data_IF_829120409446
#
_entry.id   IF_829120409446
#
_cell.length_a   1.000
_cell.length_b   1.000
_cell.length_c   1.000
_cell.angle_alpha   90.00
_cell.angle_beta   90.00
_cell.angle_gamma   90.00
#
_symmetry.space_group_name_H-M   'P 1'
#
loop_
_entity.id
_entity.type
_entity.pdbx_description
1 polymer ?
#
# COMPACT_ATOMS: atom_id res chain seq x y z
N UNK A 1 -12.19 2.43 -8.01
CA UNK A 1 -11.08 2.55 -6.74
C UNK A 1 -11.82 2.43 -5.35
N UNK A 2 -12.38 3.83 -5.04
CA UNK A 2 -12.89 3.56 -3.75
C UNK A 2 -13.49 2.27 -3.35
N UNK A 3 -14.15 1.57 -3.78
CA UNK A 3 -14.83 0.44 -3.34
C UNK A 3 -13.64 -0.65 -3.69
N UNK A 4 -12.95 -1.04 -4.37
CA UNK A 4 -11.64 -1.92 -4.18
C UNK A 4 -11.05 -1.74 -2.94
N UNK A 5 -10.75 -0.41 -2.61
CA UNK A 5 -10.04 -0.23 -1.46
C UNK A 5 -10.96 -0.03 0.52
N UNK A 6 -12.20 -0.20 -0.33
CA UNK A 6 -12.79 -0.71 1.09
C UNK A 6 -12.97 -2.03 1.22
N UNK A 7 -13.20 -2.49 -0.35
CA UNK A 7 -13.26 -4.43 0.06
C UNK A 7 -11.22 -5.02 0.72
N UNK A 8 -10.84 -4.06 0.28
CA UNK A 8 -9.07 -4.63 0.55
C UNK A 8 -8.94 -4.29 1.90
N UNK A 9 -9.60 -3.48 2.71
CA UNK A 9 -9.45 -2.65 4.13
C UNK A 9 -10.16 -3.70 4.87
N UNK A 10 -11.06 -3.89 4.51
CA UNK A 10 -12.23 -4.87 5.19
C UNK A 10 -11.40 -5.99 5.63
N UNK A 11 -10.99 -6.42 4.17
CA UNK A 11 -10.13 -7.76 4.19
C UNK A 11 -8.69 -7.80 5.05
N UNK A 12 -8.30 -6.86 5.20
CA UNK A 12 -6.72 -6.79 6.23
C UNK A 12 -7.75 -6.40 7.79
N UNK A 13 -9.00 -6.06 8.02
CA UNK A 13 -9.39 -5.96 9.34
C UNK A 13 -9.16 -7.03 9.88
N UNK A 14 -10.22 -7.73 8.99
CA UNK A 14 -10.69 -8.80 9.37
C UNK A 14 -9.06 -10.18 9.37
N UNK A 15 -8.04 -9.77 8.88
CA UNK A 15 -7.10 -10.70 8.82
C UNK A 15 -6.09 -10.48 10.30
N UNK A 16 -6.02 -8.72 10.57
CA UNK A 16 -5.62 -8.38 11.79
C UNK A 16 -5.59 -9.00 12.92
N UNK A 17 -7.39 -9.11 12.80
CA UNK A 17 -8.40 -9.94 14.11
C UNK A 17 -7.81 -10.97 14.53
N UNK A 18 -7.83 -11.95 13.45
CA UNK A 18 -7.37 -13.37 13.35
C UNK A 18 -6.31 -13.62 13.06
N UNK A 19 -4.84 -13.14 12.63
CA UNK A 19 -4.11 -13.56 12.77
C UNK A 19 -3.58 -14.03 13.96
N UNK A 20 -2.49 -15.37 13.34
CA UNK A 20 -2.20 -16.22 14.51
C UNK A 20 -0.28 -15.51 15.21
N UNK A 21 -0.32 -14.93 14.04
CA UNK A 21 1.27 -14.33 14.48
C UNK A 21 1.21 -13.04 14.83
N UNK A 22 2.08 -12.26 15.56
CA UNK A 22 2.21 -10.41 15.69
C UNK A 22 2.88 -10.36 14.73
N UNK A 23 3.78 -10.92 14.18
CA UNK A 23 4.31 -9.57 12.58
C UNK A 23 2.85 -10.14 11.37
N UNK A 24 2.22 -11.07 11.47
CA UNK A 24 0.98 -11.22 10.22
C UNK A 24 -0.44 -10.05 10.64
N UNK A 25 -0.55 -9.69 12.14
CA UNK A 25 -1.46 -9.03 12.69
C UNK A 25 -0.65 -7.28 12.39
N UNK A 26 0.85 -7.26 12.64
CA UNK A 26 1.23 -6.08 12.67
C UNK A 26 1.15 -5.83 11.02
N UNK A 27 1.55 -6.62 9.81
CA UNK A 27 1.20 -6.45 8.62
C UNK A 27 0.29 -6.30 8.10
N UNK A 28 -0.94 -6.70 8.44
CA UNK A 28 -1.79 -6.76 8.31
C UNK A 28 -2.51 -5.24 8.57
N UNK A 29 -2.36 -4.81 10.14
CA UNK A 29 -2.93 -3.42 10.45
C UNK A 29 -2.39 -2.11 9.59
N UNK A 30 -1.39 -2.40 9.10
CA UNK A 30 -0.61 -1.45 8.30
C UNK A 30 -0.70 -1.30 6.29
N UNK A 31 -1.33 -2.56 6.27
CA UNK A 31 -2.12 -2.40 4.99
C UNK A 31 -3.69 -2.15 4.83
N UNK A 32 -4.03 -2.01 6.34
CA UNK A 32 -5.84 -1.45 6.41
C UNK A 32 -5.34 0.09 6.33
N UNK A 33 -4.71 0.52 7.15
CA UNK A 33 -4.13 2.22 7.01
C UNK A 33 -3.70 2.77 5.76
N UNK A 34 -2.89 1.76 4.82
CA UNK A 34 -2.28 2.41 3.87
C UNK A 34 -3.80 2.36 2.80
N UNK A 35 -5.06 1.20 2.98
CA UNK A 35 -6.01 1.87 2.81
C UNK A 35 -7.35 3.11 2.70
N UNK A 36 -7.03 3.28 4.41
CA UNK A 36 -7.54 4.63 4.93
C UNK A 36 -7.01 5.73 4.55
N UNK A 37 -5.73 5.68 4.31
CA UNK A 37 -4.63 6.66 3.71
C UNK A 37 -5.03 7.23 2.21
N UNK A 38 -5.22 5.99 1.16
CA UNK A 38 -5.25 5.95 -0.08
C UNK A 38 -7.16 6.56 -0.14
N UNK A 39 -7.79 6.59 1.02
CA UNK A 39 -9.04 6.75 0.56
C UNK A 39 -9.41 8.38 1.24
N UNK A 40 -8.52 8.71 2.12
CA UNK A 40 -8.50 10.50 2.92
C UNK A 40 -9.30 10.05 4.40
N UNK A 41 -9.12 8.89 4.42
CA UNK A 41 -10.09 8.64 5.59
C UNK A 41 -8.97 8.50 6.86
N UNK A 42 -9.22 9.69 8.01
CA UNK A 42 -8.64 9.54 9.06
C UNK A 42 -7.95 8.30 9.96
N UNK A 43 -9.33 8.19 10.40
CA UNK A 43 -9.76 6.60 11.01
C UNK A 43 -11.14 5.93 11.04
N UNK A 44 -10.84 4.83 11.08
CA UNK A 44 -12.17 3.77 10.97
C UNK A 44 -11.88 2.54 11.82
N UNK A 45 -12.80 2.27 12.73
CA UNK A 45 -12.72 0.67 12.92
C UNK A 45 -11.66 0.62 13.76
N UNK A 46 -10.90 1.64 14.31
CA UNK A 46 -9.41 1.52 15.47
C UNK A 46 -8.71 1.33 14.46
N UNK A 47 -8.20 1.20 13.01
CA UNK A 47 -7.65 1.44 12.43
C UNK A 47 -7.18 3.09 11.97
N UNK A 48 -6.22 3.62 11.78
CA UNK A 48 -5.71 4.98 11.68
C UNK A 48 -5.01 4.69 9.90
N UNK A 49 -5.55 6.41 9.15
CA UNK A 49 -4.60 6.22 8.10
C UNK A 49 -2.94 6.05 7.92
N UNK A 50 -2.25 5.49 7.66
CA UNK A 50 -0.79 4.99 7.24
C UNK A 50 -0.67 5.53 6.18
N UNK A 51 0.37 6.18 5.84
CA UNK A 51 1.15 6.94 4.88
C UNK A 51 1.97 5.41 3.71
N UNK A 52 1.83 4.97 2.26
CA UNK A 52 2.45 4.19 2.31
C UNK A 52 4.03 4.00 2.27
N UNK A 53 5.16 3.34 2.65
CA UNK A 53 6.51 3.26 2.73
C UNK A 53 6.70 3.43 1.31
N UNK A 54 7.28 4.30 0.09
CA UNK A 54 7.37 4.28 -1.20
C UNK A 54 8.26 3.08 -1.44
N UNK A 55 7.64 2.38 -2.46
CA UNK A 55 8.43 1.09 -3.33
C UNK A 55 9.63 1.74 -3.79
N UNK A 56 10.80 1.80 -3.40
CA UNK A 56 12.30 2.08 -3.72
C UNK A 56 12.09 3.34 -4.68
N UNK A 57 13.23 3.45 -5.40
CA UNK A 57 13.38 4.61 -6.31
C UNK A 57 12.50 4.45 -7.43
N UNK A 58 11.56 5.20 -7.78
CA UNK A 58 11.11 5.52 -8.94
C UNK A 58 11.76 5.98 -10.24
N UNK A 59 12.13 4.90 -10.78
CA UNK A 59 12.41 4.61 -12.08
C UNK A 59 11.75 5.05 -13.18
N UNK A 60 11.60 6.71 -13.69
CA UNK A 60 10.99 7.20 -14.01
C UNK A 60 10.92 6.48 -15.68
N UNK A 61 10.04 5.83 -16.19
CA UNK A 61 9.86 5.11 -17.43
C UNK A 61 10.71 5.67 -18.33
N UNK A 62 10.94 7.54 -18.54
CA UNK A 62 11.47 8.26 -19.47
C UNK A 62 13.23 8.12 -19.02
N UNK A 63 13.90 7.66 -18.15
CA UNK A 63 15.19 7.55 -18.40
C UNK A 63 15.25 6.38 -18.92
N UNK A 64 14.71 5.63 -18.68
CA UNK A 64 15.14 4.00 -19.17
C UNK A 64 14.95 3.80 -20.62
N UNK A 65 14.13 4.97 -21.47
CA UNK A 65 13.82 4.65 -22.45
C UNK A 65 15.15 5.38 -23.63
N UNK A 66 15.80 6.44 -22.41
CA UNK A 66 17.44 7.38 -23.07
C UNK A 66 18.78 6.18 -23.12
N UNK A 67 18.68 5.99 -22.54
CA UNK A 67 19.65 4.61 -21.89
C UNK A 67 19.86 3.45 -22.86
N UNK A 68 18.68 3.24 -23.44
CA UNK A 68 18.28 2.05 -24.66
C UNK A 68 18.70 3.12 -25.95
N UNK A 69 18.40 4.11 -26.28
CA UNK A 69 18.89 5.23 -27.69
C UNK A 69 20.11 5.73 -27.58
N UNK A 70 20.81 5.63 -26.64
CA UNK A 70 22.40 6.15 -26.58
C UNK A 70 23.41 4.53 -26.58
N UNK A 71 22.67 3.69 -26.69
CA UNK A 71 23.75 2.22 -26.83
C UNK A 71 24.05 1.96 -28.76
N UNK A 72 23.56 2.75 -29.48
CA UNK A 72 22.89 2.24 -30.33
C UNK A 72 24.03 3.43 -31.61
N UNK A 73 24.75 4.10 -31.03
CA UNK A 73 25.40 5.31 -31.82
C UNK A 73 26.57 5.26 -31.55
#
# INVERSE_FOLDING_TARGET
MATVLAQAFANFTMLAEHSLLPTQTKMATRLAGNCLWALGVEEYGGFHAIEPEPIGEIIDGQVALRAIGEAEG
#
